data_IF_336171317350
#
_entry.id   IF_336171317350
#
_cell.length_a   1.000
_cell.length_b   1.000
_cell.length_c   1.000
_cell.angle_alpha   90.00
_cell.angle_beta   90.00
_cell.angle_gamma   90.00
#
_symmetry.space_group_name_H-M   'P 1'
#
loop_
_entity.id
_entity.type
_entity.pdbx_description
1 polymer ?
#
# COMPACT_ATOMS: atom_id res chain seq x y z
N UNK A 1 6.11 -4.69 -22.76
CA UNK A 1 7.19 -4.69 -21.84
C UNK A 1 7.12 -3.61 -20.65
N UNK A 2 7.51 -2.57 -20.74
CA UNK A 2 7.35 -1.08 -19.86
C UNK A 2 6.28 -1.27 -18.73
N UNK A 3 5.24 -1.50 -19.07
CA UNK A 3 3.67 -2.16 -17.82
C UNK A 3 4.08 -3.00 -17.06
N UNK A 4 5.15 -3.88 -17.29
CA UNK A 4 5.43 -4.99 -16.22
C UNK A 4 6.57 -4.39 -15.41
N UNK A 5 7.36 -4.02 -16.01
CA UNK A 5 8.50 -3.43 -15.06
C UNK A 5 8.09 -2.66 -14.14
N UNK A 6 6.85 -1.30 -14.72
CA UNK A 6 6.60 0.04 -13.90
C UNK A 6 5.85 -0.50 -13.07
N UNK A 7 5.39 -1.95 -12.77
CA UNK A 7 4.30 -2.55 -12.07
C UNK A 7 5.22 -2.84 -10.82
N UNK A 8 6.28 -3.45 -11.63
CA UNK A 8 7.58 -4.15 -10.34
C UNK A 8 7.94 -3.07 -9.39
N UNK A 9 8.42 -1.83 -10.04
CA UNK A 9 9.06 -0.81 -9.40
C UNK A 9 7.87 -0.05 -8.75
N UNK A 10 6.45 -0.09 -9.20
CA UNK A 10 5.87 0.80 -8.03
C UNK A 10 5.05 -0.53 -6.94
N UNK A 11 5.33 -1.87 -7.21
CA UNK A 11 4.80 -2.51 -5.81
C UNK A 11 6.35 -2.76 -5.07
N UNK A 12 7.52 -2.84 -5.18
CA UNK A 12 8.35 -2.42 -4.45
C UNK A 12 8.50 -0.99 -3.83
N UNK A 13 8.37 0.20 -4.21
CA UNK A 13 8.04 1.47 -4.18
C UNK A 13 7.05 1.61 -2.77
N UNK A 14 5.90 1.15 -2.96
CA UNK A 14 4.73 0.78 -2.09
C UNK A 14 5.32 0.24 -1.05
N UNK A 15 6.26 -1.03 -0.98
CA UNK A 15 6.15 -1.53 0.76
C UNK A 15 7.28 -1.10 1.16
N UNK A 16 8.65 -0.61 0.19
CA UNK A 16 9.58 0.25 0.84
C UNK A 16 8.64 1.83 1.70
N UNK A 17 8.14 2.39 1.05
CA UNK A 17 7.56 3.79 1.64
C UNK A 17 6.56 3.68 2.37
N UNK A 18 5.26 2.50 2.52
CA UNK A 18 4.84 2.23 3.76
C UNK A 18 5.55 1.76 4.85
N UNK A 19 6.53 0.83 5.13
CA UNK A 19 7.73 0.36 5.82
C UNK A 19 8.20 1.63 6.62
N UNK A 20 8.99 2.27 5.64
CA UNK A 20 9.96 3.34 6.24
C UNK A 20 8.92 4.18 6.80
N UNK A 21 8.01 4.61 6.39
CA UNK A 21 6.94 5.92 6.89
C UNK A 21 6.15 5.71 8.06
N UNK A 22 5.93 4.10 8.38
CA UNK A 22 5.08 3.73 9.65
C UNK A 22 6.39 3.56 10.47
N UNK A 23 7.88 3.46 10.00
CA UNK A 23 8.99 3.14 10.88
C UNK A 23 9.17 4.75 11.99
N UNK A 24 9.39 5.36 10.80
CA UNK A 24 9.82 6.78 11.01
C UNK A 24 8.26 7.42 12.30
N UNK A 25 7.24 7.41 11.77
CA UNK A 25 6.09 7.56 12.56
C UNK A 25 6.13 6.88 14.16
N UNK A 26 6.58 5.97 14.20
CA UNK A 26 6.87 5.44 15.54
C UNK A 26 7.60 5.63 16.33
N UNK A 27 9.06 5.73 15.59
CA UNK A 27 10.42 6.47 16.17
C UNK A 27 10.09 7.92 16.83
N UNK A 28 8.70 8.55 16.01
CA UNK A 28 8.91 9.77 16.37
C UNK A 28 7.22 10.06 18.06
N UNK A 29 7.18 8.86 18.26
CA UNK A 29 6.18 8.64 19.28
C UNK A 29 4.85 9.04 18.58
N UNK A 30 4.51 8.57 17.46
CA UNK A 30 2.91 8.73 16.97
C UNK A 30 2.35 7.78 17.05
N UNK A 31 1.16 7.96 17.74
CA UNK A 31 0.42 6.76 17.84
C UNK A 31 0.26 6.06 16.71
N UNK A 32 -0.09 4.88 16.91
CA UNK A 32 0.38 3.59 15.82
C UNK A 32 -0.98 3.91 14.21
N UNK A 33 -2.48 4.22 14.62
CA UNK A 33 -3.37 4.45 14.07
C UNK A 33 -2.45 5.72 12.48
N UNK A 34 -1.86 6.50 13.64
CA UNK A 34 -1.27 7.74 13.04
C UNK A 34 -0.29 7.21 12.01
N UNK A 35 0.65 6.05 12.30
CA UNK A 35 1.75 5.50 11.75
C UNK A 35 1.66 5.52 10.56
N UNK A 36 0.32 4.48 10.48
CA UNK A 36 -0.40 3.29 9.73
C UNK A 36 -1.18 4.40 8.21
N UNK A 37 -1.38 5.40 8.95
CA UNK A 37 -2.12 6.26 7.88
C UNK A 37 -0.67 7.46 7.36
N UNK A 38 -0.08 8.12 8.07
CA UNK A 38 1.44 8.51 7.35
C UNK A 38 1.67 7.64 6.17
N UNK A 39 2.31 6.15 6.92
CA UNK A 39 3.25 5.19 6.19
C UNK A 39 2.00 4.94 4.38
N UNK A 40 0.91 4.76 4.72
CA UNK A 40 -0.04 4.69 3.92
C UNK A 40 0.10 5.67 2.67
N UNK A 41 -0.31 6.81 3.03
CA UNK A 41 0.24 8.39 2.60
C UNK A 41 1.18 8.24 1.74
N UNK A 42 2.26 8.68 2.61
CA UNK A 42 3.82 8.41 1.40
C UNK A 42 3.89 7.17 0.55
N UNK A 43 3.49 6.06 1.12
CA UNK A 43 3.77 4.97 -0.46
C UNK A 43 2.30 5.43 -1.49
N UNK A 44 1.24 5.89 -1.05
CA UNK A 44 0.39 6.38 -2.18
C UNK A 44 0.84 7.45 -3.07
N UNK A 45 1.13 8.89 -2.27
CA UNK A 45 1.85 9.46 -2.87
C UNK A 45 2.47 9.78 -4.09
N UNK A 46 3.67 8.75 -3.92
CA UNK A 46 4.70 8.48 -4.94
C UNK A 46 4.03 7.89 -5.97
N UNK A 47 3.47 6.92 -6.10
CA UNK A 47 1.97 5.96 -6.88
C UNK A 47 1.20 7.23 -7.15
N UNK A 48 0.55 8.50 -7.18
CA UNK A 48 -0.49 9.15 -7.67
C UNK A 48 0.58 9.94 -8.44
N UNK A 49 1.75 10.71 -7.83
CA UNK A 49 2.86 11.36 -8.56
C UNK A 49 3.15 10.71 -10.19
N UNK A 50 3.67 9.61 -10.07
CA UNK A 50 3.95 9.09 -11.21
C UNK A 50 2.51 8.79 -12.32
N UNK A 51 1.64 8.66 -11.99
CA UNK A 51 0.31 8.45 -12.62
C UNK A 51 -0.38 9.78 -13.19
N UNK A 52 0.03 11.00 -12.55
CA UNK A 52 -0.09 12.13 -12.74
C UNK A 52 0.99 12.30 -13.80
N UNK A 53 2.21 12.46 -13.46
CA UNK A 53 3.62 12.61 -14.49
C UNK A 53 3.21 11.96 -15.97
N UNK A 54 2.26 10.48 -16.44
CA UNK A 54 2.07 10.18 -17.13
C UNK A 54 0.84 9.92 -17.85
N UNK A 55 0.09 11.30 -17.55
CA UNK A 55 -1.19 11.94 -17.64
C UNK A 55 -2.46 10.34 -17.67
N UNK A 56 -2.18 9.54 -17.13
CA UNK A 56 -3.11 8.90 -16.36
C UNK A 56 -3.93 8.63 -15.21
N UNK A 57 -4.86 8.72 -14.82
CA UNK A 57 -5.71 8.60 -13.93
C UNK A 57 -5.03 7.50 -12.65
N UNK A 58 -4.96 8.03 -11.44
CA UNK A 58 -3.95 7.55 -10.15
C UNK A 58 -4.92 5.98 -9.78
N UNK A 59 -3.93 5.01 -9.98
CA UNK A 59 -4.61 3.73 -10.03
C UNK A 59 -5.17 3.59 -8.69
N UNK A 60 -4.98 4.37 -7.90
CA UNK A 60 -5.42 4.71 -6.77
C UNK A 60 -6.85 4.50 -5.94
N UNK A 61 -7.80 5.67 -7.32
CA UNK A 61 -8.75 5.85 -7.52
C UNK A 61 -9.75 4.81 -8.20
N UNK A 62 -9.05 3.87 -8.59
CA UNK A 62 -9.48 2.35 -9.61
C UNK A 62 -9.26 1.36 -9.06
N UNK A 63 -8.72 1.38 -7.89
CA UNK A 63 -8.19 -0.29 -7.19
C UNK A 63 -8.33 0.16 -5.84
N UNK A 64 -9.05 0.08 -5.17
CA UNK A 64 -9.15 0.10 -3.91
C UNK A 64 -8.28 -0.78 -2.97
N UNK A 65 -7.80 -1.70 -3.79
CA UNK A 65 -6.62 -2.73 -2.99
C UNK A 65 -5.60 -2.39 -2.62
N UNK A 66 -5.15 -1.22 -4.06
CA UNK A 66 -4.03 -0.34 -3.45
C UNK A 66 -3.88 0.42 -1.95
N UNK A 67 -4.51 0.83 -1.32
CA UNK A 67 -4.68 1.85 -0.23
C UNK A 67 -4.63 0.83 0.78
N UNK A 68 -5.20 -0.79 0.49
CA UNK A 68 -5.79 -1.32 1.71
C UNK A 68 -4.46 -1.87 2.10
N UNK A 69 -3.65 -2.34 1.22
CA UNK A 69 -2.44 -3.52 0.82
C UNK A 69 -1.11 -2.78 2.15
N UNK A 70 -1.55 -1.10 1.52
CA UNK A 70 -0.52 -0.25 2.76
C UNK A 70 -0.77 -0.41 4.66
N UNK A 71 -2.38 -0.34 4.06
CA UNK A 71 -2.45 -0.35 5.73
C UNK A 71 -2.66 -2.11 6.34
N UNK A 72 -2.93 -3.06 5.49
CA UNK A 72 -2.33 -4.40 5.56
C UNK A 72 -0.71 -4.65 6.91
N UNK A 73 -0.05 -3.95 5.68
CA UNK A 73 1.36 -3.89 5.57
C UNK A 73 1.98 -3.06 6.67
N UNK A 74 1.66 -2.46 7.30
CA UNK A 74 1.73 -1.07 8.24
C UNK A 74 1.28 -1.76 9.47
N UNK A 75 0.03 -2.25 9.65
CA UNK A 75 -0.57 -2.69 10.90
C UNK A 75 0.00 -3.94 11.14
N UNK A 76 0.64 -4.99 10.22
CA UNK A 76 1.70 -6.29 10.02
C UNK A 76 2.95 -5.78 11.19
N UNK A 77 3.43 -3.97 10.77
CA UNK A 77 4.10 -3.57 11.16
C UNK A 77 4.25 -3.42 13.17
N UNK A 78 3.58 -2.59 13.06
CA UNK A 78 3.07 -2.07 14.39
C UNK A 78 2.67 -3.25 15.02
N UNK A 79 2.22 -4.41 14.80
CA UNK A 79 1.50 -5.15 15.24
C UNK A 79 2.92 -6.28 15.99
N UNK A 80 4.11 -6.08 14.67
CA UNK A 80 5.12 -7.43 15.25
C UNK A 80 6.14 -6.20 16.14
N UNK A 81 6.05 -4.81 15.85
CA UNK A 81 6.41 -4.06 17.17
C UNK A 81 6.18 -4.31 17.99
N UNK A 82 5.06 -4.01 18.50
CA UNK A 82 4.63 -3.90 19.86
C UNK A 82 4.91 -5.53 20.39
N UNK A 83 5.47 -6.75 19.81
CA UNK A 83 5.86 -8.05 20.46
C UNK A 83 7.28 -7.72 20.11
N UNK A 84 8.02 -6.98 19.95
CA UNK A 84 9.29 -6.28 20.27
C UNK A 84 9.95 -7.09 19.83
N UNK A 85 9.70 -7.66 18.34
CA UNK A 85 10.43 -8.52 17.56
C UNK A 85 11.79 -7.57 16.96
N UNK A 86 12.59 -8.17 16.30
CA UNK A 86 13.87 -7.07 16.04
C UNK A 86 13.52 -5.99 14.85
N UNK A 87 13.92 -5.38 14.73
CA UNK A 87 13.79 -4.57 13.37
C UNK A 87 13.99 -4.74 12.23
N UNK A 88 14.56 -5.47 12.02
CA UNK A 88 15.28 -6.14 10.39
C UNK A 88 14.26 -7.08 10.14
N UNK A 89 13.79 -8.00 11.10
CA UNK A 89 12.86 -8.70 10.67
C UNK A 89 11.22 -8.14 10.82
N UNK A 90 11.22 -6.86 11.02
CA UNK A 90 9.85 -6.33 11.30
C UNK A 90 9.35 -5.63 9.67
N UNK A 91 10.53 -4.75 8.93
CA UNK A 91 10.75 -4.17 8.09
C UNK A 91 10.80 -5.22 6.62
N UNK A 92 11.29 -6.38 7.01
CA UNK A 92 11.08 -7.85 5.70
C UNK A 92 10.09 -8.05 5.74
N UNK A 93 9.11 -8.42 7.16
CA UNK A 93 8.32 -9.21 6.86
C UNK A 93 7.10 -8.59 6.52
N UNK A 94 6.96 -6.92 7.27
CA UNK A 94 6.19 -6.37 6.74
C UNK A 94 5.81 -5.89 5.08
N UNK A 95 7.03 -5.86 4.64
CA UNK A 95 7.54 -5.20 2.98
C UNK A 95 7.00 -6.16 2.30
N UNK A 96 7.09 -7.33 2.57
CA UNK A 96 6.70 -8.81 1.85
C UNK A 96 5.15 -9.03 1.72
N UNK A 97 4.41 -8.76 2.92
CA UNK A 97 3.34 -8.61 3.46
C UNK A 97 2.56 -7.90 2.12
N UNK A 98 3.01 -6.42 1.80
CA UNK A 98 2.40 -5.34 1.04
C UNK A 98 2.90 -5.81 -0.45
N UNK A 99 3.85 -6.87 -0.73
CA UNK A 99 4.26 -7.39 -2.50
C UNK A 99 3.06 -7.95 -2.24
N UNK A 100 3.25 -9.35 -1.80
CA UNK A 100 2.46 -10.84 -1.53
C UNK A 100 0.71 -10.21 -2.20
N UNK A 101 0.34 -8.69 -1.02
CA UNK A 101 -1.14 -7.91 -1.01
C UNK A 101 -1.22 -7.80 -2.33
N UNK A 102 -0.12 -6.81 -2.92
CA UNK A 102 -0.09 -6.07 -4.28
C UNK A 102 -0.29 -7.35 -5.25
N UNK A 103 0.63 -8.21 -5.73
CA UNK A 103 0.87 -9.54 -6.48
C UNK A 103 -0.60 -9.68 -6.58
N UNK A 104 -0.75 -10.69 -5.75
CA UNK A 104 -1.92 -11.50 -5.26
C UNK A 104 -3.26 -10.74 -6.05
N UNK A 105 -3.37 -9.41 -5.56
CA UNK A 105 -4.06 -8.39 -6.13
C UNK A 105 -4.60 -8.24 -7.48
N UNK A 106 -3.69 -8.44 -8.44
CA UNK A 106 -3.68 -7.93 -9.63
C UNK A 106 -3.17 -9.63 -10.44
N UNK A 107 -2.86 -10.88 -9.80
CA UNK A 107 -3.09 -12.02 -10.30
C UNK A 107 -4.82 -12.36 -10.35
N UNK A 108 -5.09 -11.96 -9.01
CA UNK A 108 -6.84 -12.56 -9.10
C UNK A 108 -7.61 -11.37 -9.81
N UNK A 109 -7.09 -10.78 -10.27
CA UNK A 109 -8.09 -9.36 -10.58
C UNK A 109 -9.01 -8.65 -10.08
N UNK A 110 -8.83 -9.09 -8.31
CA UNK A 110 -9.87 -8.91 -7.42
C UNK A 110 -10.63 -7.65 -7.71
N UNK A 111 -11.13 -7.23 -8.27
CA UNK A 111 -12.43 -5.89 -7.78
C UNK A 111 -13.18 -5.87 -6.56
N UNK A 112 -13.38 -5.30 -5.90
CA UNK A 112 -13.93 -5.16 -5.53
C UNK A 112 -15.44 -4.85 -5.83
N UNK A 113 -16.57 -5.76 -5.57
CA UNK A 113 -17.46 -5.09 -6.26
C UNK A 113 -18.03 -3.97 -6.39
N UNK A 114 -18.51 -3.16 -7.30
CA UNK A 114 -18.99 -2.00 -7.05
C UNK A 114 -20.81 -1.83 -6.83
N UNK A 115 -20.35 -1.14 -5.77
CA UNK A 115 -21.91 -1.04 -5.57
C UNK A 115 -23.10 0.00 -6.78
N UNK A 116 -22.09 0.69 -6.91
CA UNK A 116 -22.83 1.90 -8.15
C UNK A 116 -23.02 1.41 -9.30
N UNK A 117 -23.86 0.21 -9.08
CA UNK A 117 -24.88 -0.37 -10.33
C UNK A 117 -25.76 -0.87 -10.22
N UNK A 118 -26.68 -0.24 -9.98
CA UNK A 118 -28.23 -0.14 -10.38
C UNK A 118 -28.77 1.09 -9.93
N UNK A 119 -28.97 1.49 -11.14
CA UNK A 119 -30.20 2.37 -11.01
C UNK A 119 -30.11 2.47 -12.71
N UNK A 120 -31.12 1.01 -12.58
CA UNK A 120 -31.98 1.02 -14.03
C UNK A 120 -33.10 1.43 -14.88
N UNK A 121 -32.61 2.19 -15.63
CA UNK A 121 -33.59 3.61 -15.96
C UNK A 121 -34.77 2.87 -16.34
N UNK A 122 -36.08 3.50 -15.63
CA UNK A 122 -36.98 3.69 -16.21
C UNK A 122 -37.63 4.60 -16.73
#
# INVERSE_FOLDING_TARGET
YLRRSLFLFDTIGIALYTVTGVEIGLRVGLNPAICVAVGTMTACFGGVLRDILCTEIPIIFRKEIYASACIIGGLVYVILDYYRVYPEFIAVISGFTVILIRTAAVIFEIKLPNIYGKEDKK
#
